data_IF_893769011456
#
_entry.id   IF_893769011456
#
_cell.length_a   1.000
_cell.length_b   1.000
_cell.length_c   1.000
_cell.angle_alpha   90.00
_cell.angle_beta   90.00
_cell.angle_gamma   90.00
#
_symmetry.space_group_name_H-M   'P 1'
#
loop_
_entity.id
_entity.type
_entity.pdbx_description
1 polymer ?
#
# COMPACT_ATOMS: atom_id res chain seq x y z
N UNK A 1 7.69 -6.64 -6.27
CA UNK A 1 7.01 -5.83 -6.14
C UNK A 1 7.81 -4.51 -5.04
N UNK A 2 7.94 -3.27 -4.90
CA UNK A 2 9.26 -2.79 -4.00
C UNK A 2 8.20 -2.26 -2.92
N UNK A 3 7.21 -3.40 -2.42
CA UNK A 3 6.00 -3.36 -1.62
C UNK A 3 6.24 -2.59 -0.28
N UNK A 4 5.50 -2.36 0.68
CA UNK A 4 5.34 -1.52 2.37
C UNK A 4 5.70 -3.06 2.14
N UNK A 5 6.16 -3.74 3.31
CA UNK A 5 5.96 -4.86 4.28
C UNK A 5 6.17 -4.08 5.98
N UNK A 6 4.70 -4.39 6.47
CA UNK A 6 4.49 -4.16 7.88
C UNK A 6 4.54 -5.35 8.55
N UNK A 7 4.82 -5.06 9.40
CA UNK A 7 4.96 -6.53 10.46
C UNK A 7 4.86 -5.96 12.17
N UNK A 8 4.34 -6.39 12.70
CA UNK A 8 4.40 -6.65 14.16
C UNK A 8 5.01 -7.11 14.89
N UNK A 9 6.04 -6.74 15.84
CA UNK A 9 7.38 -7.62 16.50
C UNK A 9 7.25 -6.65 18.49
N UNK A 10 6.96 -7.85 18.88
CA UNK A 10 6.83 -7.82 20.64
C UNK A 10 5.91 -6.47 20.64
N UNK A 11 6.24 -4.88 20.89
CA UNK A 11 5.81 -3.77 21.25
C UNK A 11 5.78 -2.92 20.18
N UNK A 12 6.48 -3.47 19.43
CA UNK A 12 6.79 -2.41 17.95
C UNK A 12 5.75 -2.59 16.60
N UNK A 13 5.73 -1.87 15.88
CA UNK A 13 4.99 -1.88 14.52
C UNK A 13 6.59 -1.73 13.41
N UNK A 14 6.82 -2.84 12.67
CA UNK A 14 8.22 -2.19 11.82
C UNK A 14 7.74 -2.30 10.70
N UNK A 15 8.06 -1.38 9.54
CA UNK A 15 7.63 -1.53 8.28
C UNK A 15 9.32 -1.39 7.82
N UNK A 16 9.10 -2.44 7.14
CA UNK A 16 10.20 -2.43 5.59
C UNK A 16 9.63 -1.55 4.49
N UNK A 17 10.69 -0.64 4.07
CA UNK A 17 10.21 -0.44 2.53
C UNK A 17 11.81 0.32 1.56
N UNK A 18 11.66 -0.44 0.81
CA UNK A 18 12.83 -0.66 0.31
C UNK A 18 13.85 -0.61 0.44
N UNK A 19 15.00 0.59 0.85
CA UNK A 19 16.14 0.40 1.47
C UNK A 19 16.16 1.05 3.33
N UNK A 20 14.95 1.19 3.60
CA UNK A 20 14.53 1.37 5.14
C UNK A 20 13.87 0.52 6.19
N UNK A 21 14.04 0.98 7.08
CA UNK A 21 13.57 -0.02 8.21
C UNK A 21 13.18 0.94 9.22
N UNK A 22 11.86 1.38 9.70
CA UNK A 22 11.34 1.85 10.73
C UNK A 22 10.63 1.03 11.86
N UNK A 23 11.07 1.80 13.09
CA UNK A 23 10.48 0.66 14.11
C UNK A 23 9.75 1.58 15.08
N UNK A 24 8.27 1.34 15.26
CA UNK A 24 7.11 2.54 15.80
C UNK A 24 6.95 1.70 16.97
N UNK A 25 7.43 1.97 18.51
CA UNK A 25 6.60 1.45 19.56
C UNK A 25 4.99 1.38 19.52
N UNK A 26 4.24 0.65 19.99
CA UNK A 26 2.69 0.58 19.72
C UNK A 26 2.05 1.85 20.83
N UNK A 27 3.09 1.52 21.88
CA UNK A 27 2.20 2.80 23.13
C UNK A 27 2.89 4.24 22.70
N UNK A 28 3.77 4.60 21.51
CA UNK A 28 3.54 5.78 20.83
C UNK A 28 2.53 6.50 19.71
N UNK A 29 1.67 5.10 19.37
CA UNK A 29 1.00 5.61 18.49
C UNK A 29 -0.50 6.08 18.73
N UNK A 30 -1.01 6.83 18.51
CA UNK A 30 -1.94 7.62 19.38
C UNK A 30 -2.67 7.54 18.26
N UNK A 31 -2.80 7.22 17.04
CA UNK A 31 -4.24 7.25 16.09
C UNK A 31 -3.95 6.45 14.81
N UNK A 32 -4.79 5.84 14.04
CA UNK A 32 -4.44 5.00 12.68
C UNK A 32 -5.58 5.04 11.73
N UNK A 33 -5.26 5.98 10.52
CA UNK A 33 -6.33 5.95 9.41
C UNK A 33 -5.55 5.44 8.39
N UNK A 34 -6.77 4.68 7.32
CA UNK A 34 -6.58 4.64 6.36
C UNK A 34 -6.29 5.74 5.14
N UNK A 35 -5.18 6.14 4.81
CA UNK A 35 -4.87 6.58 3.39
C UNK A 35 -5.43 6.29 1.88
N UNK A 36 -6.62 7.01 1.34
CA UNK A 36 -6.78 6.26 -0.13
C UNK A 36 -6.67 6.42 -1.05
N UNK A 37 -5.37 7.95 -1.11
CA UNK A 37 -4.34 8.17 -1.99
C UNK A 37 -2.62 7.37 -2.23
N UNK A 38 -2.70 6.37 -1.44
CA UNK A 38 -1.31 5.67 -2.31
C UNK A 38 -2.15 4.79 -3.58
N UNK A 39 -1.69 5.09 -4.36
CA UNK A 39 -2.34 4.74 -6.02
C UNK A 39 -1.48 3.34 -6.16
N UNK A 40 -1.35 2.49 -5.29
CA UNK A 40 -1.64 1.08 -5.80
C UNK A 40 -2.72 0.61 -6.11
N UNK A 41 -4.10 0.60 -5.91
CA UNK A 41 -4.85 0.53 -6.88
C UNK A 41 -4.44 -0.04 -8.33
N UNK A 42 -4.38 -1.40 -8.47
CA UNK A 42 -4.57 -1.98 -9.96
C UNK A 42 -5.17 -1.05 -10.72
N UNK A 43 -4.96 -0.53 -11.59
CA UNK A 43 -5.87 0.18 -12.79
C UNK A 43 -6.66 -0.60 -13.54
N UNK A 44 -7.54 -1.26 -12.56
CA UNK A 44 -8.78 -2.34 -13.81
C UNK A 44 -9.43 -1.04 -13.93
N UNK A 45 -9.04 -0.72 -14.96
CA UNK A 45 -9.49 0.78 -16.09
C UNK A 45 -8.78 1.16 -17.40
N UNK A 46 -8.20 0.08 -17.45
CA UNK A 46 -7.44 0.33 -18.67
C UNK A 46 -7.70 -1.17 -19.64
N UNK A 47 -8.01 -2.05 -19.27
CA UNK A 47 -9.19 -2.87 -19.97
C UNK A 47 -10.61 -2.39 -20.32
N UNK A 48 -11.28 -1.96 -20.86
CA UNK A 48 -11.77 -2.42 -21.90
C UNK A 48 -11.80 -1.73 -23.45
N UNK A 49 -11.19 -0.43 -23.72
CA UNK A 49 -11.50 0.70 -24.36
C UNK A 49 -10.93 0.21 -26.43
N UNK A 50 -10.40 -0.77 -26.23
CA UNK A 50 -9.60 -1.71 -27.34
C UNK A 50 -11.03 -2.50 -27.76
N UNK A 51 -11.73 -3.17 -27.11
CA UNK A 51 -13.22 -3.82 -27.22
C UNK A 51 -14.04 -3.10 -27.75
N UNK A 52 -14.20 -1.99 -26.92
CA UNK A 52 -15.54 -1.07 -27.40
C UNK A 52 -15.54 -0.56 -28.16
N UNK A 53 -14.06 -0.14 -28.79
CA UNK A 53 -14.04 0.21 -30.38
C UNK A 53 -13.63 -0.66 -31.32
N UNK A 54 -13.86 -1.61 -31.14
CA UNK A 54 -13.85 -2.72 -32.40
C UNK A 54 -15.12 -3.44 -32.76
N UNK A 55 -16.02 -3.18 -32.01
CA UNK A 55 -17.30 -3.22 -32.30
C UNK A 55 -18.26 -2.49 -32.82
N UNK A 56 -17.85 -1.52 -33.51
CA UNK A 56 -18.58 -0.12 -33.80
C UNK A 56 -18.57 -0.43 -35.31
#
# INVERSE_FOLDING_TARGET
>A
MLGINVEKSNENLIINWQLSKIEIPIKEINDVFLDPNYGGEEKRGSKDWVSLWLNR
#
